data_IF_178473684474
#
_entry.id   IF_178473684474
#
_cell.length_a   1.000
_cell.length_b   1.000
_cell.length_c   1.000
_cell.angle_alpha   90.00
_cell.angle_beta   90.00
_cell.angle_gamma   90.00
#
_symmetry.space_group_name_H-M   'P 1'
#
loop_
_entity.id
_entity.type
_entity.pdbx_description
1 polymer ?
#
# COMPACT_ATOMS: atom_id res chain seq x y z
N UNK A 1 1.28 -5.28 15.49
CA UNK A 1 2.00 -4.38 15.76
C UNK A 1 2.87 -4.72 16.71
N UNK A 2 4.25 -5.15 17.75
CA UNK A 2 4.69 -5.72 18.54
C UNK A 2 3.90 -4.18 19.48
N UNK A 3 3.77 -4.07 20.30
CA UNK A 3 3.41 -2.54 21.12
C UNK A 3 4.19 -2.95 22.26
N UNK A 4 4.49 -4.30 23.17
CA UNK A 4 5.00 -4.81 24.32
C UNK A 4 6.54 -4.56 23.98
N UNK A 5 6.70 -4.95 23.18
CA UNK A 5 8.17 -5.41 22.53
C UNK A 5 8.80 -3.88 22.11
N UNK A 6 8.09 -2.95 21.67
CA UNK A 6 8.79 -2.17 21.14
C UNK A 6 8.90 -0.81 22.33
N UNK A 7 7.80 -1.22 23.30
CA UNK A 7 8.14 -0.50 24.59
C UNK A 7 7.36 1.16 23.94
N UNK A 8 6.38 0.91 23.46
CA UNK A 8 6.10 2.61 22.78
C UNK A 8 5.14 3.31 23.28
N UNK A 9 5.35 4.66 23.76
CA UNK A 9 4.36 5.39 24.17
C UNK A 9 3.22 6.50 23.27
N UNK A 10 2.43 5.52 23.10
CA UNK A 10 1.50 6.11 22.16
C UNK A 10 0.03 6.81 22.58
N UNK A 11 -0.30 8.09 21.84
CA UNK A 11 -1.31 8.83 22.17
C UNK A 11 -2.58 8.71 21.50
N UNK A 12 -3.74 9.08 21.83
CA UNK A 12 -4.89 8.82 21.24
C UNK A 12 -5.32 9.22 19.97
N UNK A 13 -5.48 8.70 18.88
CA UNK A 13 -5.52 9.38 17.50
C UNK A 13 -6.64 10.03 17.38
N UNK A 14 -7.81 10.58 18.59
CA UNK A 14 -9.12 11.02 18.02
C UNK A 14 -8.81 12.87 18.56
N UNK A 15 -8.80 13.44 17.68
CA UNK A 15 -9.11 15.18 17.76
C UNK A 15 -9.54 14.95 19.16
N UNK A 16 -9.00 15.69 19.99
CA UNK A 16 -9.26 16.51 21.74
C UNK A 16 -8.93 15.45 22.56
N UNK A 17 -8.44 14.15 22.12
CA UNK A 17 -8.32 12.86 23.32
C UNK A 17 -7.13 13.00 23.64
N UNK A 18 -6.25 13.63 24.52
CA UNK A 18 -4.90 13.02 24.99
C UNK A 18 -4.46 12.01 25.97
N UNK A 19 -5.43 10.98 26.02
CA UNK A 19 -5.37 9.76 26.79
C UNK A 19 -4.36 8.72 26.23
N UNK A 20 -4.13 8.14 26.87
CA UNK A 20 -2.45 6.92 26.55
C UNK A 20 -3.18 5.76 26.01
N UNK A 21 -2.31 5.06 24.64
CA UNK A 21 -2.98 3.71 24.40
C UNK A 21 -2.53 2.70 24.93
N UNK A 22 -2.99 1.81 24.93
CA UNK A 22 -3.00 0.29 25.69
C UNK A 22 -3.71 -1.03 24.93
N UNK A 23 -2.32 -1.85 24.91
CA UNK A 23 -2.79 -3.29 24.03
C UNK A 23 -4.33 -3.85 24.91
N UNK A 24 -5.15 -3.96 23.65
CA UNK A 24 -6.16 -4.54 24.16
C UNK A 24 -7.07 -6.10 23.19
N UNK A 25 -6.21 -6.24 22.70
CA UNK A 25 -6.38 -7.86 22.59
C UNK A 25 -6.47 -8.07 20.95
N UNK A 26 -6.50 -8.93 20.51
CA UNK A 26 -6.39 -9.32 19.04
C UNK A 26 -7.23 -8.31 17.96
N UNK A 27 -7.23 -8.07 16.93
CA UNK A 27 -7.86 -7.32 16.03
C UNK A 27 -8.91 -8.62 15.40
N UNK A 28 -10.32 -8.62 15.33
CA UNK A 28 -10.92 -9.48 14.69
C UNK A 28 -10.75 -9.74 13.60
N UNK A 29 -10.58 -9.19 12.92
CA UNK A 29 -10.44 -9.62 10.96
C UNK A 29 -9.27 -9.79 10.73
N UNK A 30 -8.42 -10.95 10.67
CA UNK A 30 -7.33 -11.34 9.69
C UNK A 30 -7.28 -10.55 8.68
N UNK A 31 -6.49 -10.12 8.02
CA UNK A 31 -6.56 -9.39 6.59
C UNK A 31 -5.79 -10.10 5.82
N UNK A 32 -6.32 -10.23 4.38
CA UNK A 32 -5.78 -10.90 3.83
C UNK A 32 -4.69 -9.89 2.66
N UNK A 33 -3.39 -10.24 2.93
CA UNK A 33 -2.75 -8.92 2.07
C UNK A 33 -1.95 -9.41 0.89
N UNK A 34 -2.32 -8.52 -0.49
CA UNK A 34 -1.67 -9.46 -1.48
C UNK A 34 -0.21 -8.61 -2.08
N UNK A 35 0.15 -9.86 -2.01
CA UNK A 35 1.52 -9.95 -2.52
C UNK A 35 2.09 -10.28 -4.02
N UNK A 36 3.12 -9.89 -4.12
CA UNK A 36 4.18 -10.22 -5.71
C UNK A 36 2.79 -11.87 -6.02
N UNK A 37 3.42 -13.11 -5.32
CA UNK A 37 3.32 -14.31 -5.55
C UNK A 37 2.00 -14.82 -4.53
N UNK A 38 1.09 -14.19 -4.31
CA UNK A 38 0.03 -14.74 -3.68
C UNK A 38 -0.54 -13.97 -2.82
N UNK A 39 -1.13 -14.57 -1.47
CA UNK A 39 -1.57 -13.63 -0.69
C UNK A 39 -1.26 -14.36 0.72
N UNK A 40 -0.74 -13.52 1.53
CA UNK A 40 -0.45 -13.61 3.29
C UNK A 40 -1.73 -13.11 4.07
N UNK A 41 -1.88 -13.72 5.17
CA UNK A 41 -3.04 -13.33 6.06
C UNK A 41 -2.03 -12.53 7.32
N UNK A 42 -2.16 -11.57 7.73
CA UNK A 42 -1.89 -10.29 8.29
C UNK A 42 -3.10 -10.42 9.37
N UNK A 43 -2.41 -10.75 11.13
CA UNK A 43 -2.86 -10.31 12.21
C UNK A 43 -2.36 -9.17 12.89
N UNK A 44 -3.12 -8.21 13.47
CA UNK A 44 -2.92 -6.91 14.24
C UNK A 44 -3.27 -6.74 15.93
N UNK A 45 -2.92 -6.19 16.47
CA UNK A 45 -3.98 -6.22 18.10
C UNK A 45 -4.62 -4.82 17.91
N UNK A 46 -4.98 -4.86 18.84
CA UNK A 46 -5.96 -3.31 19.16
C UNK A 46 -5.09 -2.88 19.99
N UNK A 47 -5.72 -1.44 19.99
CA UNK A 47 -5.08 -0.44 20.46
C UNK A 47 -6.26 0.22 21.95
N UNK A 48 -6.23 0.08 22.75
CA UNK A 48 -7.56 1.25 23.57
C UNK A 48 -7.39 2.27 24.31
N UNK A 49 -7.92 3.48 23.72
CA UNK A 49 -7.90 4.66 25.07
C UNK A 49 -7.93 4.21 26.04
N UNK A 50 -6.90 4.25 27.29
CA UNK A 50 -7.33 4.72 28.64
C UNK A 50 -8.56 5.82 28.73
N UNK A 51 -8.98 6.95 28.02
CA UNK A 51 -9.57 7.92 28.36
C UNK A 51 -10.93 7.48 27.87
N UNK A 52 -11.10 7.78 26.09
CA UNK A 52 -12.30 7.55 25.61
C UNK A 52 -12.55 6.17 25.26
N UNK A 53 -12.01 5.02 25.94
CA UNK A 53 -12.35 3.66 25.41
C UNK A 53 -12.55 3.42 24.25
N UNK A 54 -12.01 4.16 23.25
CA UNK A 54 -12.00 4.36 21.66
C UNK A 54 -10.69 2.99 21.21
N UNK A 55 -11.32 1.76 20.52
CA UNK A 55 -10.42 0.78 20.50
C UNK A 55 -10.08 1.21 18.88
N UNK A 56 -8.68 1.05 18.57
CA UNK A 56 -8.09 1.05 17.01
C UNK A 56 -7.04 0.12 16.55
N UNK A 57 -6.65 -0.25 15.46
CA UNK A 57 -5.71 -0.88 15.16
C UNK A 57 -4.44 -0.68 14.76
N UNK A 58 -3.75 -1.20 15.33
CA UNK A 58 -2.30 -1.03 15.72
C UNK A 58 -1.78 -0.39 14.52
N UNK A 59 -2.00 -0.53 12.72
CA UNK A 59 -1.58 -0.31 11.53
C UNK A 59 -2.45 1.01 11.53
N UNK A 60 -3.53 1.38 12.50
CA UNK A 60 -3.98 2.92 11.66
C UNK A 60 -3.22 3.71 11.54
N UNK A 61 -3.55 4.46 10.81
CA UNK A 61 -2.59 6.00 9.91
C UNK A 61 -2.02 6.61 11.27
N UNK A 62 -3.21 7.13 12.17
CA UNK A 62 -2.94 8.00 13.18
C UNK A 62 -1.61 7.15 14.26
N UNK A 63 -1.42 5.95 14.39
CA UNK A 63 -0.84 5.19 15.28
C UNK A 63 0.14 4.95 14.53
N UNK A 64 0.67 4.90 13.16
CA UNK A 64 1.72 5.14 12.38
C UNK A 64 2.29 6.01 12.49
N UNK A 65 2.09 7.01 12.29
CA UNK A 65 2.06 8.60 12.05
C UNK A 65 3.27 9.02 13.68
N UNK A 66 2.63 8.64 14.72
CA UNK A 66 3.53 8.49 16.04
C UNK A 66 4.94 7.26 16.10
N UNK A 67 4.68 6.45 15.09
CA UNK A 67 6.49 5.85 15.25
C UNK A 67 7.11 6.41 14.36
N UNK A 68 8.49 5.88 15.19
CA UNK A 68 9.58 6.41 14.27
C UNK A 68 9.69 6.12 12.91
N UNK A 69 10.46 6.54 11.73
CA UNK A 69 10.73 5.77 10.91
C UNK A 69 11.30 4.23 10.39
N UNK A 70 11.94 3.91 11.60
CA UNK A 70 12.66 2.63 12.35
C UNK A 70 11.60 1.97 12.37
N UNK A 71 10.68 1.96 13.19
CA UNK A 71 9.22 0.94 13.44
C UNK A 71 7.92 1.17 12.48
N UNK A 72 7.99 2.53 11.65
CA UNK A 72 6.63 2.76 10.79
C UNK A 72 7.14 2.10 9.58
N UNK A 73 8.60 1.76 8.88
CA UNK A 73 9.12 0.92 7.81
C UNK A 73 8.54 -0.90 8.05
N UNK A 74 8.94 -0.54 9.67
CA UNK A 74 8.62 -2.31 9.54
C UNK A 74 7.19 -2.83 9.62
N UNK A 75 6.29 -2.49 9.15
CA UNK A 75 4.71 -2.61 8.36
C UNK A 75 4.97 -2.92 6.50
N UNK A 76 4.64 -4.00 7.09
CA UNK A 76 4.88 -4.78 5.19
C UNK A 76 4.01 -3.79 4.36
N UNK A 77 2.78 -3.47 4.35
CA UNK A 77 1.66 -3.19 3.73
C UNK A 77 0.88 -2.49 4.36
N UNK A 78 0.44 -1.23 3.01
CA UNK A 78 -1.08 -0.32 2.77
C UNK A 78 -1.70 -0.68 3.43
N UNK A 79 -2.53 -0.25 4.13
CA UNK A 79 -3.30 -1.03 4.88
C UNK A 79 -4.76 -0.01 5.37
N UNK A 80 -5.74 -0.18 4.89
CA UNK A 80 -7.12 0.81 4.92
C UNK A 80 -8.03 0.29 5.17
N UNK A 81 -9.13 0.64 6.06
CA UNK A 81 -10.40 -0.28 6.02
C UNK A 81 -10.44 -1.33 4.82
N UNK A 82 -11.11 -1.02 3.53
CA UNK A 82 -11.19 -2.06 2.96
C UNK A 82 -10.24 -2.59 1.66
N UNK A 83 -8.97 -1.89 2.03
CA UNK A 83 -7.68 -2.71 1.12
C UNK A 83 -6.61 -3.15 1.90
N UNK A 84 -5.83 -3.45 1.61
CA UNK A 84 -4.55 -4.33 1.84
C UNK A 84 -3.88 -4.56 1.04
N UNK A 85 -2.19 -4.58 1.08
CA UNK A 85 -1.45 -4.65 -0.55
C UNK A 85 0.22 -4.68 0.33
N UNK A 86 0.72 -5.19 -0.12
CA UNK A 86 2.37 -5.46 -0.07
C UNK A 86 3.29 -4.30 -0.33
N UNK A 87 3.94 -3.32 0.50
CA UNK A 87 4.77 -2.24 -0.51
C UNK A 87 5.54 -3.27 -1.69
N UNK A 88 5.84 -4.14 -1.51
CA UNK A 88 6.67 -4.69 -2.74
C UNK A 88 5.75 -4.14 -3.95
N UNK A 89 4.53 -4.70 -3.71
CA UNK A 89 3.79 -4.54 -5.08
C UNK A 89 3.53 -3.42 -5.27
N UNK A 90 3.16 -2.37 -4.33
CA UNK A 90 3.13 -0.95 -4.29
C UNK A 90 4.34 0.12 -5.28
N UNK A 91 5.20 -1.01 -4.66
CA UNK A 91 6.57 -0.15 -5.20
C UNK A 91 6.85 -0.60 -6.67
N UNK A 92 6.56 -1.50 -7.68
CA UNK A 92 6.48 -1.42 -8.80
C UNK A 92 5.45 -0.61 -9.54
N UNK A 93 4.58 0.09 -8.76
CA UNK A 93 4.02 1.30 -9.34
C UNK A 93 4.62 2.08 -9.49
N UNK A 94 5.64 2.97 -8.35
CA UNK A 94 6.63 3.67 -8.52
C UNK A 94 7.30 4.27 -9.68
N UNK A 95 7.97 3.21 -10.76
CA UNK A 95 8.68 3.38 -11.61
C UNK A 95 7.86 3.96 -12.69
N UNK A 96 7.39 4.72 -12.67
CA UNK A 96 6.57 5.36 -13.69
C UNK A 96 7.74 5.28 -15.25
N UNK A 97 7.90 4.51 -15.85
CA UNK A 97 8.37 4.38 -17.33
C UNK A 97 7.53 3.87 -18.24
N UNK A 98 7.82 4.51 -19.17
CA UNK A 98 6.33 4.17 -21.06
C UNK A 98 6.67 2.32 -20.55
N UNK A 99 5.37 1.66 -20.41
CA UNK A 99 5.40 0.20 -20.14
C UNK A 99 4.83 0.16 -18.60
N UNK A 100 5.05 0.50 -17.58
CA UNK A 100 4.65 0.84 -16.33
C UNK A 100 3.06 1.13 -16.06
N UNK A 101 2.26 0.35 -16.40
CA UNK A 101 0.65 0.50 -16.58
C UNK A 101 0.26 -0.28 -15.11
N UNK A 102 -0.43 0.31 -14.15
CA UNK A 102 -1.43 -0.75 -13.44
C UNK A 102 -1.93 -1.97 -14.28
N UNK A 103 -2.90 -2.11 -15.70
CA UNK A 103 -3.24 -3.10 -16.26
C UNK A 103 -1.89 -3.80 -16.43
N UNK A 104 -0.27 -3.44 -16.85
CA UNK A 104 0.60 -4.72 -17.05
C UNK A 104 0.53 -5.14 -15.43
N UNK A 105 0.93 -4.42 -14.64
CA UNK A 105 1.17 -5.05 -12.88
C UNK A 105 0.51 -6.31 -12.69
N UNK A 106 -1.26 -5.73 -13.09
CA UNK A 106 -2.37 -6.66 -13.18
C UNK A 106 -2.03 -8.09 -13.67
N UNK A 107 -1.44 -7.64 -15.08
CA UNK A 107 -1.07 -9.54 -15.95
C UNK A 107 0.08 -9.73 -15.46
N UNK A 108 1.38 -9.31 -15.10
CA UNK A 108 2.43 -9.46 -13.99
C UNK A 108 1.97 -10.08 -12.77
N UNK A 109 1.09 -9.83 -12.00
CA UNK A 109 1.06 -10.38 -11.29
C UNK A 109 0.08 -11.66 -11.14
N UNK A 110 -0.52 -11.74 -12.32
CA UNK A 110 -1.62 -12.53 -12.29
C UNK A 110 -0.20 -14.10 -12.87
N UNK A 111 0.49 -13.45 -13.78
CA UNK A 111 1.18 -14.57 -13.99
C UNK A 111 2.09 -15.08 -12.67
N UNK A 112 2.49 -14.34 -11.78
CA UNK A 112 3.50 -14.78 -10.84
C UNK A 112 2.35 -15.57 -9.86
N UNK A 113 1.28 -15.34 -9.68
CA UNK A 113 0.44 -15.83 -9.10
C UNK A 113 0.31 -17.19 -9.38
N UNK A 114 0.03 -17.16 -10.93
CA UNK A 114 -0.04 -18.79 -11.39
C UNK A 114 0.80 -19.64 -11.82
N UNK A 115 2.08 -19.21 -11.51
CA UNK A 115 3.16 -20.18 -11.40
C UNK A 115 3.35 -20.23 -10.14
N UNK A 116 3.61 -19.43 -8.76
CA UNK A 116 3.63 -19.95 -7.54
C UNK A 116 2.43 -20.72 -7.25
N UNK A 117 1.04 -20.66 -7.77
CA UNK A 117 0.29 -21.67 -7.21
C UNK A 117 0.65 -23.17 -7.90
N UNK A 118 1.01 -23.26 -9.21
CA UNK A 118 1.24 -24.15 -10.29
C UNK A 118 2.44 -25.13 -9.48
N UNK A 119 3.45 -24.42 -8.52
CA UNK A 119 4.82 -24.81 -7.90
C UNK A 119 3.96 -25.42 -6.54
N UNK A 120 3.14 -24.61 -5.92
CA UNK A 120 2.75 -25.31 -4.59
C UNK A 120 1.39 -26.57 -5.18
N UNK A 121 1.57 -26.32 -6.08
CA UNK A 121 0.15 -27.85 -6.50
C UNK A 121 0.89 -28.62 -6.86
N UNK A 122 2.17 -28.71 -7.83
CA UNK A 122 3.37 -29.91 -7.64
C UNK A 122 3.86 -30.22 -6.73
N UNK A 123 4.40 -29.39 -5.81
CA UNK A 123 4.59 -29.89 -4.03
C UNK A 123 3.81 -30.70 -3.84
N UNK A 124 2.45 -29.60 -3.42
CA UNK A 124 1.43 -31.00 -2.74
C UNK A 124 1.07 -31.91 -3.40
N UNK A 125 1.02 -32.21 -4.24
CA UNK A 125 0.47 -33.80 -4.81
C UNK A 125 1.76 -34.30 -4.95
N UNK A 126 2.99 -34.40 -5.28
CA UNK A 126 3.76 -35.49 -4.92
C UNK A 126 4.30 -35.48 -3.31
N UNK A 127 3.58 -34.80 -2.44
CA UNK A 127 3.63 -35.22 -0.96
C UNK A 127 2.04 -35.85 -0.73
N UNK A 128 1.55 -35.99 -1.42
CA UNK A 128 0.19 -36.76 -1.55
C UNK A 128 0.60 -37.72 -1.93
N UNK A 129 1.16 -38.39 -3.18
CA UNK A 129 1.96 -39.30 -3.81
C UNK A 129 2.37 -40.46 -3.03
N UNK A 130 3.55 -40.02 -2.54
CA UNK A 130 4.86 -40.22 -1.59
C UNK A 130 4.18 -40.97 -0.25
N UNK A 131 2.93 -39.82 0.60
CA UNK A 131 2.20 -40.76 1.71
C UNK A 131 0.98 -41.31 1.40
N UNK A 132 0.63 -41.88 -0.22
CA UNK A 132 -0.19 -42.69 -0.48
C UNK A 132 0.98 -43.99 -0.75
N UNK A 133 2.35 -43.86 -0.71
CA UNK A 133 3.03 -45.10 -1.35
C UNK A 133 3.47 -45.50 0.36
N UNK A 134 3.70 -44.74 1.00
CA UNK A 134 4.00 -45.07 2.22
C UNK A 134 3.00 -45.69 3.06
N UNK A 135 1.88 -45.27 3.17
CA UNK A 135 0.81 -45.41 4.09
C UNK A 135 -0.34 -46.84 3.40
N UNK A 136 -0.79 -47.84 4.04
CA UNK A 136 -1.84 -48.53 3.38
C UNK A 136 -3.26 -47.56 3.80
N UNK A 137 -3.32 -46.31 3.87
CA UNK A 137 -4.42 -45.84 3.95
C UNK A 137 -4.90 -45.80 2.46
N UNK A 138 -6.17 -46.19 2.50
CA UNK A 138 -6.92 -45.24 0.95
C UNK A 138 -7.80 -44.57 1.13
N UNK A 139 -7.15 -43.11 0.68
CA UNK A 139 -7.61 -41.96 1.06
C UNK A 139 -7.90 -40.75 -0.21
N UNK A 140 -8.81 -40.28 -0.32
CA UNK A 140 -8.57 -39.15 -1.53
C UNK A 140 -8.35 -37.74 -0.65
N UNK A 141 -6.84 -37.19 -0.89
CA UNK A 141 -6.68 -35.85 -1.19
C UNK A 141 -7.84 -34.98 -1.69
N UNK A 142 -7.95 -33.55 -1.30
CA UNK A 142 -8.45 -32.60 -2.16
C UNK A 142 -7.70 -32.10 -2.64
N UNK A 143 -8.46 -31.56 -3.54
CA UNK A 143 -7.44 -30.83 -4.90
C UNK A 143 -6.94 -29.65 -4.54
N UNK A 144 -5.77 -29.26 -5.39
CA UNK A 144 -5.45 -28.45 -4.39
C UNK A 144 -5.84 -26.40 -4.89
N UNK A 145 -5.86 -25.72 -4.06
CA UNK A 145 -7.01 -24.63 -4.20
C UNK A 145 -6.76 -23.78 -4.59
N UNK A 146 -8.07 -23.60 -5.26
CA UNK A 146 -8.26 -22.85 -6.48
C UNK A 146 -7.77 -21.17 -6.28
N UNK A 147 -7.16 -20.44 -7.25
CA UNK A 147 -6.64 -19.51 -6.99
C UNK A 147 -7.68 -18.11 -6.57
N UNK A 148 -7.21 -16.96 -5.57
CA UNK A 148 -8.26 -16.17 -5.37
C UNK A 148 -8.20 -15.11 -6.64
N UNK A 149 -9.08 -14.74 -6.48
CA UNK A 149 -9.22 -13.71 -7.85
C UNK A 149 -8.43 -12.43 -7.80
N UNK A 150 -7.69 -12.13 -8.75
CA UNK A 150 -6.57 -10.60 -8.31
C UNK A 150 -7.53 -9.28 -8.49
N UNK A 151 -7.21 -8.38 -7.56
CA UNK A 151 -7.78 -7.05 -7.68
C UNK A 151 -7.90 -6.10 -8.83
N UNK A 152 -8.55 -5.52 -9.48
CA UNK A 152 -8.60 -4.82 -11.12
C UNK A 152 -7.45 -3.47 -11.09
N UNK A 153 -7.35 -3.02 -12.22
CA UNK A 153 -6.11 -2.17 -11.87
C UNK A 153 -6.36 -0.60 -11.75
N UNK A 154 -7.78 -0.33 -11.07
CA UNK A 154 -8.25 0.98 -10.45
C UNK A 154 -7.82 0.62 -8.93
N UNK A 155 -7.91 -0.92 -8.25
CA UNK A 155 -7.53 -1.12 -7.02
C UNK A 155 -6.25 -0.75 -6.64
N UNK A 156 -5.70 -1.19 -7.60
CA UNK A 156 -3.90 -0.85 -7.42
C UNK A 156 -3.73 0.53 -7.86
N UNK A 157 -4.23 1.38 -8.33
CA UNK A 157 -4.03 2.80 -8.25
C UNK A 157 -4.76 3.75 -6.93
N UNK A 158 -5.82 3.42 -6.48
CA UNK A 158 -6.29 3.50 -5.15
C UNK A 158 -5.39 3.38 -4.07
N UNK A 159 -4.92 2.14 -4.09
CA UNK A 159 -3.58 1.41 -2.96
C UNK A 159 -2.25 2.51 -2.85
N UNK A 160 -1.84 2.44 -4.59
CA UNK A 160 -1.32 3.72 -4.46
C UNK A 160 -0.94 4.76 -4.22
N UNK A 161 -2.18 5.65 -4.57
CA UNK A 161 -3.06 6.82 -3.70
C UNK A 161 -2.89 7.10 -2.30
N UNK A 162 -3.18 5.76 -1.55
CA UNK A 162 -3.06 5.94 -0.36
C UNK A 162 -1.80 5.74 0.13
N UNK A 163 -0.38 5.21 -0.60
CA UNK A 163 0.90 5.18 -0.09
C UNK A 163 1.35 6.76 -0.38
N UNK A 164 0.45 7.28 -1.26
CA UNK A 164 1.39 8.42 -1.55
C UNK A 164 0.71 9.33 -0.46
N UNK A 165 -0.29 9.06 -0.10
CA UNK A 165 -1.12 10.56 1.00
C UNK A 165 -0.10 10.21 2.47
N UNK A 166 0.37 8.97 2.89
CA UNK A 166 0.91 8.59 3.82
C UNK A 166 2.37 9.13 4.43
N UNK A 167 2.76 9.74 2.91
CA UNK A 167 4.19 10.09 3.16
C UNK A 167 4.61 11.69 1.94
N UNK A 168 2.59 11.87 2.17
CA UNK A 168 2.72 13.42 2.04
C UNK A 168 3.74 14.60 1.78
N UNK A 169 3.81 14.72 3.66
CA UNK A 169 4.29 15.41 4.18
C UNK A 169 5.93 15.48 4.05
N UNK A 170 6.45 14.29 3.43
CA UNK A 170 7.94 14.49 3.53
C UNK A 170 7.98 14.70 2.06
N UNK A 171 7.32 14.15 1.32
CA UNK A 171 6.89 14.99 -0.40
C UNK A 171 7.77 16.47 -0.69
N UNK A 172 6.52 17.17 0.22
CA UNK A 172 6.34 18.22 0.63
C UNK A 172 7.58 19.12 1.21
N UNK A 173 8.18 18.84 2.38
CA UNK A 173 9.63 18.84 3.26
C UNK A 173 10.46 18.60 2.12
N UNK A 174 10.75 17.55 1.42
CA UNK A 174 11.84 17.36 0.20
C UNK A 174 11.87 18.39 -0.47
N UNK A 175 10.52 18.55 -1.43
CA UNK A 175 10.52 19.23 -2.73
C UNK A 175 10.57 21.03 -1.94
N UNK A 176 10.09 21.57 -0.98
CA UNK A 176 10.71 22.64 0.08
C UNK A 176 11.76 22.59 0.26
N UNK A 177 12.65 21.72 0.67
CA UNK A 177 13.84 21.90 1.14
C UNK A 177 14.62 22.06 -0.21
N UNK A 178 14.51 21.43 -1.61
CA UNK A 178 15.18 21.83 -2.93
C UNK A 178 15.11 23.25 -3.79
N UNK A 179 14.03 23.43 -3.54
CA UNK A 179 13.39 24.41 -4.20
C UNK A 179 13.14 25.62 -3.67
N UNK A 180 12.77 25.40 -2.09
CA UNK A 180 11.82 26.74 -1.16
C UNK A 180 10.75 26.88 -1.55
N UNK A 181 10.17 28.23 -1.07
CA UNK A 181 8.19 28.16 -1.04
C UNK A 181 8.24 28.12 -2.88
N UNK A 182 7.18 26.77 -2.67
CA UNK A 182 6.36 26.46 -3.81
C UNK A 182 4.85 27.78 -3.81
N UNK A 183 4.73 28.41 -4.61
CA UNK A 183 4.08 29.04 -5.36
C UNK A 183 2.44 27.96 -5.67
N UNK A 184 1.76 27.74 -4.77
CA UNK A 184 0.17 27.17 -5.46
C UNK A 184 0.02 27.51 -7.16
N UNK A 185 0.21 26.91 -7.90
CA UNK A 185 -0.11 27.15 -9.22
C UNK A 185 -1.79 26.59 -9.67
N UNK A 186 -2.31 27.08 -9.67
CA UNK A 186 -3.25 27.35 -10.37
C UNK A 186 -3.68 26.17 -11.53
N UNK A 187 -4.03 24.87 -11.01
CA UNK A 187 -4.54 24.15 -12.07
C UNK A 187 -5.78 24.44 -12.95
N UNK A 188 -5.78 25.24 -13.78
CA UNK A 188 -6.41 26.19 -14.76
C UNK A 188 -5.70 25.92 -16.14
N UNK A 189 -6.28 25.38 -16.88
CA UNK A 189 -5.91 24.89 -18.36
C UNK A 189 -5.09 26.04 -18.97
N UNK A 190 -5.55 27.53 -18.52
CA UNK A 190 -5.01 28.87 -19.27
C UNK A 190 -3.87 28.75 -18.61
N UNK A 191 -3.61 28.32 -17.79
CA UNK A 191 -1.85 28.75 -16.81
C UNK A 191 -0.88 27.41 -17.59
N UNK A 192 -1.13 25.92 -17.63
CA UNK A 192 -0.39 25.41 -18.50
C UNK A 192 0.22 25.82 -19.76
N UNK A 193 -1.06 26.10 -20.70
CA UNK A 193 -0.88 26.92 -21.72
C UNK A 193 -0.40 27.91 -22.00
N UNK A 194 -0.31 28.65 -21.36
CA UNK A 194 0.72 29.83 -21.16
C UNK A 194 2.14 30.04 -21.36
N UNK A 195 2.25 28.91 -19.84
CA UNK A 195 3.54 28.06 -19.62
C UNK A 195 4.24 27.32 -20.57
N UNK A 196 3.55 26.75 -21.15
CA UNK A 196 4.07 25.79 -22.28
C UNK A 196 4.61 26.90 -23.94
N UNK A 197 3.19 28.04 -23.68
CA UNK A 197 4.27 29.05 -24.85
C UNK A 197 5.22 29.71 -24.28
N UNK A 198 5.70 30.19 -23.12
CA UNK A 198 6.98 30.29 -22.89
C UNK A 198 7.85 29.85 -23.18
N UNK A 199 7.92 28.81 -22.50
CA UNK A 199 9.01 27.79 -22.73
C UNK A 199 9.26 27.60 -23.85
N UNK A 200 8.82 27.38 -24.86
CA UNK A 200 9.06 27.25 -26.26
C UNK A 200 10.10 28.62 -27.27
N UNK A 201 9.16 29.64 -26.35
CA UNK A 201 10.26 30.78 -26.88
C UNK A 201 12.01 31.18 -25.90
N UNK A 202 11.98 30.38 -25.60
CA UNK A 202 13.38 30.86 -24.07
C UNK A 202 14.31 29.59 -24.53
N UNK A 203 14.20 28.24 -25.52
CA UNK A 203 14.84 27.43 -25.79
C UNK A 203 15.95 26.84 -25.54
N UNK A 204 15.33 26.70 -23.95
CA UNK A 204 15.82 25.73 -22.80
C UNK A 204 15.26 24.64 -22.50
N UNK A 205 15.82 23.86 -22.91
CA UNK A 205 15.13 21.94 -22.64
C UNK A 205 15.92 21.91 -21.16
N UNK A 206 14.90 22.02 -20.15
CA UNK A 206 15.12 21.53 -19.21
C UNK A 206 13.85 20.62 -18.48
N UNK A 207 14.36 19.59 -18.39
CA UNK A 207 13.62 17.55 -18.04
C UNK A 207 13.33 18.07 -16.61
N UNK A 208 12.70 18.73 -15.90
CA UNK A 208 11.92 18.74 -15.01
C UNK A 208 10.24 18.70 -15.06
N UNK A 209 9.93 19.24 -15.69
CA UNK A 209 8.07 19.18 -16.38
C UNK A 209 7.61 18.36 -16.66
N UNK A 210 8.15 17.59 -16.70
CA UNK A 210 7.55 16.47 -17.21
C UNK A 210 6.72 15.30 -16.48
N UNK A 211 7.73 15.17 -15.18
CA UNK A 211 6.98 14.03 -13.95
C UNK A 211 6.10 14.82 -12.88
N UNK A 212 6.50 15.66 -12.25
CA UNK A 212 5.67 16.40 -11.27
C UNK A 212 4.49 16.96 -11.69
N UNK A 213 4.26 17.84 -12.56
CA UNK A 213 2.81 18.53 -13.04
C UNK A 213 1.89 17.31 -13.17
N UNK A 214 1.77 16.08 -14.25
CA UNK A 214 1.16 14.99 -13.99
C UNK A 214 0.82 14.36 -13.03
N UNK A 215 1.99 14.16 -12.15
CA UNK A 215 1.07 13.32 -10.75
C UNK A 215 0.44 14.35 -10.02
N UNK A 216 0.76 15.40 -9.18
CA UNK A 216 -0.39 16.29 -8.84
C UNK A 216 -1.50 16.43 -9.67
N UNK A 217 -1.61 16.35 -11.06
CA UNK A 217 -3.28 16.66 -11.84
C UNK A 217 -4.15 15.03 -11.50
N UNK A 218 -2.87 14.07 -11.73
CA UNK A 218 -4.13 12.83 -11.58
C UNK A 218 -4.15 12.42 -10.11
N UNK A 219 -3.22 12.60 -9.21
CA UNK A 219 -4.01 12.82 -7.92
C UNK A 219 -5.26 13.32 -7.18
N UNK A 220 -5.26 14.53 -7.96
CA UNK A 220 -6.48 15.78 -8.05
C UNK A 220 -7.34 15.10 -8.41
N UNK A 221 -7.64 14.75 -9.60
CA UNK A 221 -9.09 13.84 -10.16
C UNK A 221 -9.13 12.76 -9.59
N UNK A 222 -8.32 11.54 -9.19
CA UNK A 222 -8.68 10.81 -8.40
C UNK A 222 -9.11 10.75 -7.40
N UNK A 223 -9.12 12.12 -6.62
CA UNK A 223 -9.72 12.94 -5.39
C UNK A 223 -11.18 13.63 -5.62
N UNK A 224 -11.88 14.02 -7.12
CA UNK A 224 -12.19 14.32 -6.92
C UNK A 224 -13.63 13.60 -7.69
N UNK A 225 -12.83 12.21 -7.94
CA UNK A 225 -13.95 11.02 -8.50
C UNK A 225 -14.78 10.19 -7.32
N UNK A 226 -14.14 10.96 -5.92
CA UNK A 226 -14.37 9.84 -5.03
C UNK A 226 -14.99 10.78 -3.60
N UNK A 227 -15.32 11.97 -3.78
CA UNK A 227 -16.79 12.52 -3.21
C UNK A 227 -17.86 12.85 -4.20
#
# INVERSE_FOLDING_TARGET
MPHRIWRLQLTCPQPSCTGSMVKAGLYRTIRRVLDIDGWYLMATEYLECLRCKKKVGGWSQGIIRQLAPTYSRQFPAVLTYKLSCDHRVVTQLKSRTLGNSATQLCNTLREQHLDARMRRAIQYLGVCEQFLALCSVRGQFPPPPTMPTLPSPIWLLTVYGYDIMTRLDEYKARITSTFGSILKMDSTKKVTKKLSRAFHKEGQELTLGTTIVPSILSVSLIISELN
#
